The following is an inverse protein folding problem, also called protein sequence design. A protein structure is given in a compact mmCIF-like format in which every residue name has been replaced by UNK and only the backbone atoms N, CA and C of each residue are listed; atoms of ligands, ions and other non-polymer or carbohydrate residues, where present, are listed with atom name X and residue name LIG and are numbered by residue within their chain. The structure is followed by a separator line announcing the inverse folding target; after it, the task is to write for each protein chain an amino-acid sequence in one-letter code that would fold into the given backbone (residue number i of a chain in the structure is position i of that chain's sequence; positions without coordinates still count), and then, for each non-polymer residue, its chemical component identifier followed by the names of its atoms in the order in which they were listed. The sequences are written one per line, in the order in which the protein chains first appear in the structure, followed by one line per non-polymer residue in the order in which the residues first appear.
data_IF_051074840122
#
_entry.id   IF_051074840122
#
_cell.length_a   1.000
_cell.length_b   1.000
_cell.length_c   1.000
_cell.angle_alpha   90.00
_cell.angle_beta   90.00
_cell.angle_gamma   90.00
#
_symmetry.space_group_name_H-M   'P 1'
#
loop_
_entity.id
_entity.type
_entity.pdbx_description
1 polymer ?
#
# COMPACT_ATOMS: atom_id res chain seq x y z
N UNK A 1 3.78 -14.89 -10.34
CA UNK A 1 1.93 -15.59 -10.39
C UNK A 1 1.33 -14.48 -9.89
N UNK A 2 1.33 -13.26 -9.96
CA UNK A 2 0.29 -12.26 -10.15
C UNK A 2 -0.99 -12.01 -9.27
N UNK A 3 -0.57 -13.00 -8.32
CA UNK A 3 -1.35 -13.52 -7.28
C UNK A 3 -1.69 -12.29 -6.02
N UNK A 4 -2.78 -12.07 -5.68
CA UNK A 4 -3.02 -11.11 -5.42
C UNK A 4 -4.27 -11.27 -4.19
N UNK A 5 -4.19 -10.34 -2.83
CA UNK A 5 -5.39 -10.97 -1.78
C UNK A 5 -5.90 -9.51 -1.29
N UNK A 6 -6.83 -8.62 -1.52
CA UNK A 6 -7.20 -7.49 -0.93
C UNK A 6 -8.64 -7.15 -0.12
N UNK A 7 -8.49 -6.11 0.64
CA UNK A 7 -9.87 -6.16 1.60
C UNK A 7 -10.20 -4.47 1.62
N UNK A 8 -11.09 -4.40 1.70
CA UNK A 8 -12.02 -3.29 1.78
C UNK A 8 -12.74 -3.05 2.93
N UNK A 9 -12.53 -1.70 3.72
CA UNK A 9 -13.73 -1.03 4.53
C UNK A 9 -14.27 -2.24 5.33
N UNK A 10 -13.19 -3.04 5.90
CA UNK A 10 -13.61 -4.28 7.16
C UNK A 10 -13.33 -3.63 8.76
N UNK A 11 -13.80 -4.21 9.11
CA UNK A 11 -13.63 -3.80 10.85
C UNK A 11 -13.57 -5.38 11.63
N UNK A 12 -13.27 -5.10 12.93
CA UNK A 12 -13.28 -5.99 13.90
C UNK A 12 -11.92 -6.93 13.09
N UNK A 13 -11.28 -6.98 12.73
CA UNK A 13 -9.97 -7.73 12.38
C UNK A 13 -9.12 -6.82 12.79
N UNK A 14 -7.58 -7.24 13.88
CA UNK A 14 -6.60 -6.47 14.21
C UNK A 14 -6.14 -6.24 13.13
N UNK A 15 -5.29 -7.56 12.62
CA UNK A 15 -4.36 -7.19 11.17
C UNK A 15 -4.73 -7.65 9.41
N UNK A 16 -5.35 -6.53 9.15
CA UNK A 16 -5.66 -7.02 7.89
C UNK A 16 -5.13 -7.44 6.66
N UNK A 17 -3.78 -7.09 6.68
CA UNK A 17 -3.22 -8.22 5.57
C UNK A 17 -2.92 -9.16 6.09
N UNK A 18 -2.84 -9.71 7.08
CA UNK A 18 -3.12 -11.13 7.23
C UNK A 18 -4.11 -11.93 6.85
N UNK A 19 -5.47 -11.63 6.46
CA UNK A 19 -6.68 -11.36 6.00
C UNK A 19 -6.08 -11.69 4.61
N UNK A 20 -5.36 -10.67 3.77
CA UNK A 20 -4.62 -10.49 2.67
C UNK A 20 -4.05 -11.68 1.99
N UNK A 21 -3.50 -12.11 2.81
CA UNK A 21 -2.45 -13.29 2.65
C UNK A 21 -3.16 -14.29 2.73
N UNK A 22 -4.24 -14.57 3.50
CA UNK A 22 -5.08 -15.85 3.25
C UNK A 22 -5.93 -16.25 2.13
N UNK A 23 -6.10 -14.78 2.09
CA UNK A 23 -7.05 -14.48 0.23
C UNK A 23 -6.29 -14.97 -0.91
N UNK A 24 -4.75 -14.28 -0.53
CA UNK A 24 -4.55 -14.34 -1.79
C UNK A 24 -3.42 -16.08 -2.02
N UNK A 25 -3.49 -16.70 -0.56
CA UNK A 25 -3.01 -18.35 -0.98
C UNK A 25 -4.69 -19.26 -0.91
N UNK A 26 -5.60 -19.02 -0.42
CA UNK A 26 -6.92 -19.18 -1.37
C UNK A 26 -6.96 -19.16 -2.92
N UNK A 27 -6.78 -17.92 -3.09
CA UNK A 27 -6.76 -17.46 -4.94
C UNK A 27 -8.00 -18.17 -5.66
N UNK A 28 -8.92 -17.98 -5.24
CA UNK A 28 -9.87 -18.30 -5.64
C UNK A 28 -10.73 -17.09 -5.97
N UNK A 29 -10.42 -15.98 -5.18
CA UNK A 29 -10.92 -14.46 -5.31
C UNK A 29 -10.11 -13.69 -4.85
N UNK A 30 -9.93 -12.17 -4.95
CA UNK A 30 -9.19 -11.11 -5.02
C UNK A 30 -9.37 -9.73 -4.25
N UNK A 31 -10.28 -9.93 -3.83
CA UNK A 31 -10.68 -8.66 -2.58
C UNK A 31 -12.53 -9.18 -2.86
N UNK A 32 -12.06 -9.00 -1.22
CA UNK A 32 -13.62 -8.52 -0.36
C UNK A 32 -13.43 -7.09 -0.26
N UNK A 33 -14.99 -6.89 0.69
CA UNK A 33 -15.26 -5.34 1.16
C UNK A 33 -16.45 -5.72 2.48
N UNK A 34 -16.20 -4.66 3.24
CA UNK A 34 -17.35 -4.61 4.60
C UNK A 34 -17.62 -6.09 5.28
N UNK A 35 -18.86 -6.29 5.68
CA UNK A 35 -19.43 -7.96 6.19
C UNK A 35 -18.82 -8.47 5.61
N UNK A 36 -19.06 -8.83 4.38
CA UNK A 36 -18.35 -10.12 3.54
C UNK A 36 -17.04 -10.36 3.60
N UNK A 37 -15.73 -9.23 4.21
CA UNK A 37 -14.49 -9.49 4.54
C UNK A 37 -14.44 -10.21 5.58
N UNK A 38 -15.26 -9.61 6.46
CA UNK A 38 -15.16 -10.44 8.10
C UNK A 38 -15.58 -11.64 8.18
N UNK A 39 -16.91 -12.07 7.57
CA UNK A 39 -17.14 -13.34 7.41
C UNK A 39 -16.08 -14.18 6.42
N UNK A 40 -15.37 -13.83 5.97
CA UNK A 40 -14.21 -14.56 4.72
C UNK A 40 -12.94 -14.73 5.92
N UNK A 41 -12.85 -13.60 6.94
CA UNK A 41 -12.31 -13.68 7.93
C UNK A 41 -12.58 -15.14 8.71
N UNK A 42 -13.22 -14.99 9.05
CA UNK A 42 -13.77 -16.32 10.31
C UNK A 42 -13.70 -17.77 9.58
N UNK A 43 -14.16 -17.88 7.99
CA UNK A 43 -13.79 -18.94 7.78
C UNK A 43 -12.22 -19.53 7.07
N UNK A 44 -11.51 -18.49 7.10
CA UNK A 44 -9.87 -18.59 6.97
C UNK A 44 -9.55 -18.76 7.99
N UNK A 45 -10.15 -18.60 9.31
CA UNK A 45 -9.67 -19.05 10.33
C UNK A 45 -8.80 -17.63 11.24
N UNK A 46 -8.95 -16.41 10.53
CA UNK A 46 -8.56 -15.42 11.01
C UNK A 46 -8.70 -14.67 12.44
N UNK A 47 -8.02 -14.56 13.32
CA UNK A 47 -8.59 -13.91 14.58
C UNK A 47 -9.64 -12.59 14.06
N UNK A 48 -10.27 -12.39 14.99
CA UNK A 48 -11.46 -11.25 15.03
C UNK A 48 -11.33 -10.75 16.07
N UNK A 49 -11.72 -9.67 16.65
CA UNK A 49 -11.40 -8.26 17.67
C UNK A 49 -12.36 -7.72 17.46
N UNK A 50 -12.81 -7.03 18.91
CA UNK A 50 -13.67 -5.80 19.17
C UNK A 50 -13.02 -4.99 18.74
N UNK A 51 -14.23 -4.04 17.26
CA UNK A 51 -13.59 -2.98 16.73
C UNK A 51 -13.22 -1.65 17.86
N UNK A 52 -13.39 -2.00 19.01
CA UNK A 52 -13.29 -0.73 20.54
C UNK A 52 -11.47 -0.77 20.26
N UNK A 53 -11.14 -2.23 20.49
CA UNK A 53 -9.92 -2.49 21.10
C UNK A 53 -8.94 -1.81 19.64
N UNK A 54 -9.30 -1.32 18.67
CA UNK A 54 -8.41 -0.38 17.39
C UNK A 54 -8.42 0.97 17.87
N UNK A 55 -9.59 1.12 18.59
CA UNK A 55 -9.75 2.67 18.76
C UNK A 55 -8.44 3.21 19.99
N UNK A 56 -7.94 4.43 19.57
CA UNK A 56 -6.92 4.72 20.26
C UNK A 56 -7.70 6.64 20.95
N UNK A 57 -6.95 6.48 21.88
CA UNK A 57 -7.49 8.00 22.35
C UNK A 57 -6.89 9.45 21.29
N UNK A 58 -5.64 8.97 20.83
CA UNK A 58 -4.84 10.11 20.07
C UNK A 58 -5.50 9.97 18.76
N UNK A 59 -5.90 9.21 18.19
CA UNK A 59 -6.57 9.16 17.23
C UNK A 59 -7.75 9.41 17.10
N UNK A 60 -8.40 9.25 18.18
CA UNK A 60 -10.07 9.97 18.59
C UNK A 60 -9.65 11.17 19.28
N UNK A 61 -8.69 12.11 19.14
CA UNK A 61 -8.58 13.64 19.74
C UNK A 61 -7.84 14.29 18.10
N UNK A 62 -7.68 12.96 17.34
CA UNK A 62 -7.05 13.59 15.77
C UNK A 62 -8.10 13.53 14.58
N UNK A 63 -9.23 13.08 15.14
CA UNK A 63 -10.60 13.19 14.06
C UNK A 63 -10.91 14.24 13.49
N UNK A 64 -10.42 15.59 14.28
CA UNK A 64 -10.44 16.69 13.69
C UNK A 64 -9.16 16.79 12.81
N UNK A 65 -8.17 16.49 12.86
CA UNK A 65 -7.04 16.56 12.18
C UNK A 65 -6.75 15.66 11.07
N UNK A 66 -6.58 16.20 9.78
CA UNK A 66 -6.04 15.22 8.70
C UNK A 66 -4.74 14.87 8.75
N UNK A 67 -4.77 13.52 9.44
CA UNK A 67 -3.52 12.69 9.30
C UNK A 67 -3.56 11.44 8.32
N UNK A 68 -3.50 11.44 6.80
CA UNK A 68 -3.65 9.78 6.91
C UNK A 68 -2.68 9.09 7.70
N UNK A 69 -2.76 7.30 7.95
CA UNK A 69 -1.65 6.41 8.06
C UNK A 69 -1.56 5.50 7.45
N UNK A 70 -0.99 5.14 6.47
CA UNK A 70 -1.02 4.38 5.15
C UNK A 70 0.52 4.00 5.81
N UNK A 71 0.42 2.58 5.43
CA UNK A 71 1.90 1.70 5.59
C UNK A 71 2.13 0.91 4.88
N UNK A 72 2.98 0.75 3.81
CA UNK A 72 3.26 -0.40 3.17
C UNK A 72 5.11 -0.99 3.15
N UNK A 73 5.08 -1.89 2.17
CA UNK A 73 6.20 -2.72 2.19
C UNK A 73 6.45 -3.17 1.10
N UNK A 74 7.80 -3.35 0.41
CA UNK A 74 7.93 -3.76 -0.79
C UNK A 74 9.26 -4.66 -0.74
N UNK A 75 9.46 -6.03 -1.19
CA UNK A 75 10.22 -6.53 -0.76
C UNK A 75 10.87 -7.67 -2.13
N UNK A 76 12.03 -8.03 -1.99
CA UNK A 76 12.78 -8.66 -3.20
C UNK A 76 13.80 -9.88 -2.15
N UNK A 77 13.13 -10.98 -2.64
CA UNK A 77 13.64 -12.46 -1.99
C UNK A 77 15.07 -12.93 -2.19
N UNK A 78 15.46 -14.20 -2.13
CA UNK A 78 16.58 -14.74 -2.69
C UNK A 78 16.47 -15.89 -3.91
N UNK A 79 15.13 -16.38 -4.04
CA UNK A 79 14.61 -16.51 -5.58
C UNK A 79 13.68 -15.73 -6.60
N UNK A 80 14.37 -14.37 -6.20
CA UNK A 80 13.82 -13.02 -7.70
C UNK A 80 12.24 -13.17 -7.27
N UNK A 81 11.50 -13.66 -6.46
CA UNK A 81 10.77 -13.06 -6.45
C UNK A 81 10.32 -11.58 -5.30
N UNK A 82 9.21 -10.71 -6.17
CA UNK A 82 8.96 -9.52 -5.08
C UNK A 82 7.35 -9.44 -5.01
N UNK A 83 7.61 -9.22 -3.89
CA UNK A 83 6.00 -8.91 -2.99
C UNK A 83 6.10 -6.94 -2.41
N UNK A 84 5.10 -6.86 -2.43
CA UNK A 84 4.30 -5.58 -2.32
C UNK A 84 2.73 -5.55 -1.02
N UNK A 85 2.67 -5.19 -0.20
CA UNK A 85 1.86 -5.31 0.47
C UNK A 85 1.40 -3.18 1.17
N UNK A 86 0.20 -2.95 0.97
CA UNK A 86 -0.25 -1.48 1.57
C UNK A 86 -1.29 -1.73 2.22
N UNK A 87 -1.15 -1.27 3.82
CA UNK A 87 -2.42 -1.22 4.33
C UNK A 87 -2.79 0.10 5.24
N UNK A 88 -3.92 0.37 5.62
CA UNK A 88 -4.50 1.90 6.06
C UNK A 88 -5.52 1.60 6.62
N UNK A 89 -5.79 2.71 7.43
CA UNK A 89 -6.89 3.06 8.08
C UNK A 89 -7.76 3.94 7.29
N UNK A 90 -7.35 4.56 6.39
CA UNK A 90 -8.19 5.66 5.26
C UNK A 90 -7.98 7.16 5.95
N UNK A 91 -8.57 7.95 5.53
CA UNK A 91 -8.73 9.47 6.24
C UNK A 91 -9.50 9.56 7.27
N UNK A 92 -8.71 10.66 8.02
CA UNK A 92 -9.79 11.42 9.41
C UNK A 92 -11.11 11.70 8.51
N UNK A 93 -12.13 11.46 9.34
CA UNK A 93 -13.75 11.94 8.67
C UNK A 93 -13.86 11.63 7.80
N UNK A 94 -13.89 10.06 7.10
CA UNK A 94 -14.17 9.44 5.78
C UNK A 94 -15.63 9.19 6.34
N UNK A 95 -16.38 9.15 4.97
CA UNK A 95 -18.00 8.62 4.96
C UNK A 95 -17.43 7.07 4.79
N UNK A 96 -18.56 6.40 6.19
CA UNK A 96 -18.66 4.58 5.94
C UNK A 96 -18.79 4.43 4.58
N UNK A 97 -18.01 3.29 4.23
CA UNK A 97 -17.80 2.86 2.89
C UNK A 97 -17.03 2.92 2.07
N UNK A 98 -16.52 4.41 2.35
CA UNK A 98 -14.86 5.04 1.48
C UNK A 98 -13.98 4.11 1.55
N UNK A 99 -13.85 3.81 0.31
CA UNK A 99 -12.11 2.91 -0.24
C UNK A 99 -11.31 3.56 -0.56
N UNK A 100 -10.19 3.54 -0.15
CA UNK A 100 -8.99 4.24 -0.75
C UNK A 100 -8.29 3.56 -1.70
N UNK A 101 -7.17 4.22 -1.81
CA UNK A 101 -6.18 3.18 -2.83
C UNK A 101 -5.62 1.97 -2.56
N UNK A 102 -5.06 1.98 -1.07
CA UNK A 102 -4.51 0.94 -0.44
C UNK A 102 -5.00 -0.43 -0.37
N UNK A 103 -6.56 -0.75 -1.22
CA UNK A 103 -7.36 -2.16 -1.42
C UNK A 103 -7.27 -2.22 -3.30
N UNK A 104 -6.76 -1.71 -3.53
CA UNK A 104 -6.79 -1.71 -5.15
C UNK A 104 -5.73 -1.76 -5.77
N UNK A 105 -5.65 -3.27 -6.24
CA UNK A 105 -4.12 -3.39 -6.66
C UNK A 105 -4.15 -2.41 -8.40
N UNK A 106 -2.76 -2.56 -8.27
CA UNK A 106 -2.42 -1.50 -9.25
C UNK A 106 -2.46 -0.17 -9.17
N UNK A 107 -3.30 0.50 -7.70
CA UNK A 107 -3.21 1.76 -7.42
C UNK A 107 -2.61 1.90 -6.75
N UNK A 108 -2.75 1.46 -4.82
CA UNK A 108 -1.49 1.70 -3.30
C UNK A 108 -1.35 0.52 -3.64
N UNK A 109 -1.04 -0.51 -4.31
CA UNK A 109 -0.14 -1.98 -4.62
C UNK A 109 -0.23 -2.39 -5.69
N UNK A 110 1.23 -2.64 -5.69
CA UNK A 110 1.54 -3.61 -7.22
C UNK A 110 2.59 -4.31 -6.47
N UNK A 111 2.72 -5.43 -7.56
CA UNK A 111 3.93 -6.55 -7.80
C UNK A 111 4.27 -7.52 -8.62
N UNK A 112 4.94 -7.41 -9.58
CA UNK A 112 5.77 -8.05 -10.46
C UNK A 112 7.13 -8.77 -10.92
N UNK A 113 7.33 -9.98 -9.98
CA UNK A 113 8.47 -9.87 -10.31
C UNK A 113 9.85 -10.04 -11.87
N UNK A 114 9.22 -9.81 -12.88
CA UNK A 114 9.82 -9.35 -13.96
C UNK A 114 9.97 -8.13 -14.13
N UNK A 115 9.67 -7.13 -13.24
CA UNK A 115 9.56 -5.02 -13.57
C UNK A 115 10.18 -4.78 -12.06
N UNK A 116 9.31 -4.84 -10.79
CA UNK A 116 9.23 -4.75 -9.82
C UNK A 116 8.11 -4.70 -8.63
N UNK A 117 8.18 -3.71 -7.54
CA UNK A 117 7.09 -3.74 -6.67
C UNK A 117 6.72 -2.77 -6.27
N UNK A 118 5.59 -2.04 -6.06
CA UNK A 118 5.33 -0.43 -5.15
C UNK A 118 4.36 -0.78 -4.48
N UNK A 119 4.54 0.51 -3.77
CA UNK A 119 3.44 0.58 -2.50
C UNK A 119 3.25 2.06 -2.37
N UNK A 120 2.41 2.45 -2.29
CA UNK A 120 1.79 3.70 -2.24
C UNK A 120 1.07 4.37 -1.00
N UNK A 121 1.23 5.79 -0.83
CA UNK A 121 0.52 6.40 0.29
C UNK A 121 0.16 7.71 0.21
N UNK A 122 -0.38 8.44 0.63
CA UNK A 122 -1.16 9.72 0.13
C UNK A 122 -2.68 10.14 0.11
N UNK A 123 -3.17 11.07 -1.01
CA UNK A 123 -4.57 11.33 -1.15
C UNK A 123 -5.20 10.16 -2.17
N UNK A 124 -6.00 8.71 -1.47
CA UNK A 124 -6.06 7.87 -2.41
C UNK A 124 -6.96 8.01 -3.51
N UNK A 125 -8.29 9.21 -3.53
CA UNK A 125 -8.92 8.96 -4.80
C UNK A 125 -7.75 9.59 -5.99
N UNK A 126 -7.10 10.65 -5.81
CA UNK A 126 -5.61 11.32 -6.77
C UNK A 126 -4.63 9.64 -7.24
N UNK A 127 -4.42 8.86 -6.52
CA UNK A 127 -3.78 7.93 -6.56
C UNK A 127 -4.34 6.93 -7.23
N UNK A 128 -5.23 6.43 -6.93
CA UNK A 128 -6.22 5.72 -7.92
C UNK A 128 -6.80 6.20 -9.21
N UNK A 129 -7.34 7.51 -9.06
CA UNK A 129 -7.47 8.48 -10.60
C UNK A 129 -6.40 8.24 -11.97
N UNK A 130 -4.85 7.80 -11.46
CA UNK A 130 -4.32 7.33 -12.29
C UNK A 130 -2.69 5.92 -11.65
N UNK A 131 -3.71 5.11 -11.58
CA UNK A 131 -3.23 3.87 -11.10
C UNK A 131 -1.77 4.01 -11.01
N UNK A 132 -1.42 4.51 -9.89
CA UNK A 132 -0.24 4.53 -9.74
C UNK A 132 0.95 3.94 -9.40
N UNK A 133 0.22 2.96 -8.58
CA UNK A 133 1.74 1.55 -8.52
C UNK A 133 1.67 1.51 -9.69
N UNK A 134 0.55 0.59 -10.71
CA UNK A 134 1.01 -0.22 -11.61
C UNK A 134 1.96 1.16 -12.70
N UNK A 135 1.50 2.32 -12.94
CA UNK A 135 1.66 3.10 -13.70
C UNK A 135 3.36 3.13 -13.72
N UNK A 136 3.56 3.32 -12.29
CA UNK A 136 5.21 3.28 -11.55
C UNK A 136 5.92 2.10 -12.04
N UNK A 137 5.25 1.13 -12.38
CA UNK A 137 6.08 -0.05 -12.94
C UNK A 137 6.30 -0.31 -14.33
N UNK A 138 5.36 0.73 -15.34
CA UNK A 138 5.52 1.07 -16.84
C UNK A 138 6.29 2.12 -17.11
N UNK A 139 6.18 2.71 -16.12
CA UNK A 139 7.18 3.80 -16.30
C UNK A 139 8.81 3.16 -16.13
N UNK A 140 9.32 2.52 -15.41
CA UNK A 140 10.41 1.81 -14.80
C UNK A 140 10.67 0.52 -15.72
N UNK A 141 9.69 0.16 -16.44
CA UNK A 141 10.27 -0.77 -17.84
C UNK A 141 10.89 -0.13 -18.87
N UNK A 142 10.33 1.30 -19.01
CA UNK A 142 10.25 2.10 -20.21
C UNK A 142 12.16 3.15 -19.90
N UNK A 143 12.20 2.97 -18.72
CA UNK A 143 13.18 4.06 -18.17
C UNK A 143 14.81 3.17 -17.55
N UNK A 144 14.40 2.03 -16.83
CA UNK A 144 15.07 1.27 -16.75
C UNK A 144 16.32 2.02 -15.21
N UNK A 145 15.23 2.88 -14.74
CA UNK A 145 15.62 3.52 -13.52
C UNK A 145 14.90 3.68 -12.54
N UNK A 146 14.71 3.24 -11.25
CA UNK A 146 13.84 3.33 -10.12
C UNK A 146 13.70 4.50 -9.68
N UNK A 147 14.87 5.41 -9.60
CA UNK A 147 14.97 6.84 -9.10
C UNK A 147 14.35 7.46 -10.07
N UNK A 148 14.23 7.27 -11.27
CA UNK A 148 13.84 8.78 -12.08
C UNK A 148 12.01 8.00 -12.33
N UNK A 149 11.92 6.84 -11.97
CA UNK A 149 10.47 6.13 -12.33
C UNK A 149 9.65 6.53 -11.73
N UNK A 150 10.28 7.01 -10.26
CA UNK A 150 9.69 7.39 -8.82
C UNK A 150 9.09 8.78 -9.18
N UNK A 151 10.19 9.70 -9.61
CA UNK A 151 9.95 11.31 -10.01
C UNK A 151 8.84 11.15 -11.38
N UNK A 152 9.40 10.59 -12.14
CA UNK A 152 7.98 10.70 -12.93
C UNK A 152 6.77 10.28 -12.76
N UNK A 153 6.68 9.41 -11.65
CA UNK A 153 5.58 8.59 -11.32
C UNK A 153 4.94 9.69 -10.13
N UNK A 154 5.52 10.52 -9.33
CA UNK A 154 5.25 11.37 -8.42
C UNK A 154 4.99 12.79 -9.18
N UNK A 155 5.37 13.09 -10.31
CA UNK A 155 4.56 14.25 -11.10
C UNK A 155 3.59 13.89 -11.70
N UNK A 156 3.19 12.62 -12.29
CA UNK A 156 1.92 12.28 -12.66
C UNK A 156 0.88 12.31 -11.32
N UNK A 157 0.83 12.08 -10.51
CA UNK A 157 0.10 11.91 -9.41
C UNK A 157 -0.18 13.62 -9.24
N UNK A 158 0.65 14.52 -9.26
CA UNK A 158 0.28 15.70 -8.99
C UNK A 158 -0.27 16.22 -9.90
N UNK A 159 0.29 16.24 -10.88
CA UNK A 159 0.06 16.87 -12.15
C UNK A 159 -1.40 16.05 -13.05
N UNK A 160 -1.31 14.95 -13.13
CA UNK A 160 -2.92 14.64 -13.25
C UNK A 160 -3.95 14.29 -12.40
N UNK A 161 -3.43 13.24 -11.62
CA UNK A 161 -4.24 13.10 -9.75
C UNK A 161 -4.59 14.42 -9.37
N UNK A 162 -4.18 15.04 -9.61
CA UNK A 162 -4.49 16.41 -8.86
C UNK A 162 -4.11 16.19 -7.03
N UNK A 163 -3.04 15.58 -6.72
CA UNK A 163 -3.24 15.09 -5.05
C UNK A 163 -1.67 15.11 -4.99
N UNK A 164 -1.35 15.07 -3.66
CA UNK A 164 -0.08 14.97 -3.12
C UNK A 164 0.06 13.19 -2.55
N UNK A 165 1.10 12.63 -2.14
CA UNK A 165 1.51 11.41 -1.67
C UNK A 165 3.06 10.93 -2.19
N UNK A 166 3.36 9.85 -1.78
CA UNK A 166 4.51 8.99 -2.04
C UNK A 166 4.31 7.79 -2.13
N UNK A 167 5.57 7.09 -2.71
CA UNK A 167 5.74 5.46 -2.89
C UNK A 167 7.34 5.34 -2.64
N UNK A 168 7.15 4.21 -3.00
CA UNK A 168 8.45 2.87 -2.88
C UNK A 168 8.81 2.04 -3.64
N UNK A 169 9.57 1.85 -4.14
CA UNK A 169 9.92 0.73 -5.33
C UNK A 169 10.99 -0.14 -5.08
N UNK A 170 11.02 -1.38 -5.45
CA UNK A 170 11.91 -2.09 -5.23
C UNK A 170 12.11 -2.92 -6.76
N UNK A 171 12.74 -2.82 -7.81
CA UNK A 171 12.83 -3.61 -8.84
C UNK A 171 13.69 -4.63 -8.79
N UNK A 172 13.13 -5.83 -9.88
CA UNK A 172 13.69 -6.73 -10.05
C UNK A 172 15.44 -7.13 -9.92
N UNK A 173 15.77 -6.09 -10.01
CA UNK A 173 17.30 -6.50 -10.15
C UNK A 173 18.06 -5.97 -8.79
N UNK A 174 17.08 -5.79 -7.44
CA UNK A 174 17.18 -5.15 -5.95
C UNK A 174 17.47 -3.61 -5.73
N UNK A 175 17.23 -3.08 -6.83
CA UNK A 175 17.66 -1.46 -6.68
C UNK A 175 16.15 -0.69 -6.08
N UNK A 176 16.52 -0.02 -4.89
CA UNK A 176 15.49 0.90 -4.03
C UNK A 176 15.32 2.03 -4.39
N UNK A 177 14.06 2.58 -4.86
CA UNK A 177 14.55 3.80 -4.80
C UNK A 177 12.35 4.51 -4.00
N UNK A 178 12.59 5.32 -3.94
CA UNK A 178 11.21 6.33 -3.41
C UNK A 178 11.12 7.77 -3.89
N UNK A 179 10.20 8.60 -3.55
CA UNK A 179 9.80 10.07 -4.15
C UNK A 179 8.40 10.05 -3.20
N UNK A 180 8.36 11.40 -2.90
CA UNK A 180 7.31 12.54 -2.15
C UNK A 180 7.24 13.53 -2.08
N UNK A 181 5.64 14.18 -2.77
CA UNK A 181 5.47 15.69 -2.95
C UNK A 181 4.91 15.91 -1.35
N UNK A 182 4.69 15.55 -0.35
CA UNK A 182 4.01 15.62 0.57
C UNK A 182 5.39 16.04 1.77
N UNK A 183 5.50 17.10 2.43
CA UNK A 183 6.68 17.50 3.03
C UNK A 183 7.22 16.43 3.85
N UNK A 184 6.39 15.22 4.55
CA UNK A 184 7.33 13.87 5.08
C UNK A 184 6.49 12.43 4.42
N UNK A 185 7.77 11.59 4.54
CA UNK A 185 7.52 10.38 4.33
C UNK A 185 8.32 9.59 5.07
N UNK A 186 7.94 8.75 5.94
CA UNK A 186 8.79 7.92 6.82
C UNK A 186 9.53 6.52 6.39
N UNK A 187 10.34 6.25 5.97
CA UNK A 187 10.61 5.31 5.31
C UNK A 187 11.88 4.36 5.79
N UNK A 188 12.20 3.07 5.78
CA UNK A 188 13.07 2.72 6.31
C UNK A 188 13.68 1.59 5.20
N UNK A 189 14.88 1.18 5.02
CA UNK A 189 15.00 0.30 4.09
C UNK A 189 16.55 -0.57 4.90
N UNK A 190 16.48 -1.91 3.97
CA UNK A 190 17.22 -2.96 4.26
C UNK A 190 17.53 -3.71 3.42
N UNK A 191 18.75 -4.40 3.29
CA UNK A 191 19.44 -5.00 2.17
C UNK A 191 20.28 -5.92 3.30
N UNK A 192 20.98 -6.57 2.65
CA UNK A 192 22.34 -7.68 3.10
C UNK A 192 24.01 -6.64 3.19
N UNK A 193 23.73 -5.51 2.08
CA UNK A 193 25.05 -4.47 2.04
C UNK A 193 24.70 -3.42 2.71
N UNK A 194 23.50 -2.60 2.75
CA UNK A 194 23.01 -1.58 3.53
C UNK A 194 21.72 -1.42 3.89
N UNK A 195 22.39 -1.27 5.66
CA UNK A 195 20.75 -0.72 6.64
C UNK A 195 20.44 1.09 7.21
N UNK A 196 19.86 1.19 6.65
CA UNK A 196 19.21 2.38 6.59
C UNK A 196 17.97 3.17 6.95
N UNK A 197 17.99 4.14 8.12
CA UNK A 197 16.42 4.10 8.42
C UNK A 197 16.61 5.69 7.87
N UNK A 198 15.76 6.01 6.79
CA UNK A 198 15.35 7.99 6.55
C UNK A 198 14.45 8.14 7.33
N UNK A 199 14.43 8.75 8.65
CA UNK A 199 13.60 9.34 9.43
C UNK A 199 13.31 10.74 9.28
N UNK A 200 12.58 11.65 9.46
CA UNK A 200 12.27 13.09 9.49
C UNK A 200 13.30 13.38 10.40
N UNK A 201 14.03 15.34 10.20
CA UNK A 201 14.95 15.51 11.02
C UNK A 201 14.70 15.64 12.68
#
# INVERSE_FOLDING_TARGET
TLRNGAVAAVSGIRNPISLCRRILQDGRHALFAGPGALEQARALGVPVCDPAELVTDRRRRQLAAVQPGTVGAVALDRAGTIAAATSSGGTAGKLPGRVGDSALIGCGTYAESTLGGVSCTGEGEAIIRVALARRTLEILKAVDDPAHACEVALGVLVDEGRGQGGLIVVDWKGRMAWAHSTPFMPIGLQSPSRRQVIAPP
#
